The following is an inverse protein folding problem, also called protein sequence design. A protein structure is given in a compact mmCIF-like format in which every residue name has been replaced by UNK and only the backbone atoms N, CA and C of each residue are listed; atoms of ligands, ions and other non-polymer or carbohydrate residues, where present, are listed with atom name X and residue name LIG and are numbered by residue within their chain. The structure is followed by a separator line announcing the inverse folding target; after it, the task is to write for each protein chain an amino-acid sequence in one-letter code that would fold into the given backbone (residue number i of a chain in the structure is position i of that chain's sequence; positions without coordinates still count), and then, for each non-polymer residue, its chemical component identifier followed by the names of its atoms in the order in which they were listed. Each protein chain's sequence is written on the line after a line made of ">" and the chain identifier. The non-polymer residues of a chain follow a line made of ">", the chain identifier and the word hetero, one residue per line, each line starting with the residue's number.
data_IF_767152496478
#
_entry.id   IF_767152496478
#
_cell.length_a   1.000
_cell.length_b   1.000
_cell.length_c   1.000
_cell.angle_alpha   90.00
_cell.angle_beta   90.00
_cell.angle_gamma   90.00
#
_symmetry.space_group_name_H-M   'P 1'
#
loop_
_entity.id
_entity.type
_entity.pdbx_description
1 polymer ?
#
# COMPACT_ATOMS: atom_id res chain seq x y z
N UNK A 1 5.77 2.68 32.70
CA UNK A 1 7.04 2.83 31.82
C UNK A 1 7.09 0.89 30.79
N UNK A 2 6.82 0.00 31.80
CA UNK A 2 6.94 -0.80 31.32
C UNK A 2 5.83 -1.40 30.64
N UNK A 3 4.61 -1.12 30.77
CA UNK A 3 3.39 -0.84 30.11
C UNK A 3 3.50 -0.58 28.30
N UNK A 4 4.51 -0.08 28.38
CA UNK A 4 4.65 0.77 27.07
C UNK A 4 5.68 -0.21 26.69
N UNK A 5 6.70 -0.21 27.09
CA UNK A 5 7.45 -1.79 26.64
C UNK A 5 6.69 -2.89 25.84
N UNK A 6 5.57 -3.89 26.78
CA UNK A 6 4.93 -4.59 26.43
C UNK A 6 3.81 -4.24 25.19
N UNK A 7 3.57 -3.07 25.13
CA UNK A 7 2.93 -2.79 24.11
C UNK A 7 3.72 -2.67 22.38
N UNK A 8 4.99 -1.84 22.66
CA UNK A 8 5.49 -1.76 22.04
C UNK A 8 6.67 -3.29 21.11
N UNK A 9 6.61 -4.48 22.06
CA UNK A 9 6.94 -5.32 21.42
C UNK A 9 5.88 -6.74 21.24
N UNK A 10 4.36 -5.93 21.10
CA UNK A 10 3.30 -6.86 20.73
C UNK A 10 3.80 -7.22 19.26
N UNK A 11 3.21 -8.62 19.36
CA UNK A 11 3.07 -9.00 17.71
C UNK A 11 2.67 -8.29 16.86
N UNK A 12 1.74 -7.34 17.56
CA UNK A 12 1.02 -6.52 16.60
C UNK A 12 1.54 -5.52 16.32
N UNK A 13 2.65 -4.63 17.04
CA UNK A 13 3.29 -3.78 16.67
C UNK A 13 4.45 -4.12 15.34
N UNK A 14 4.85 -5.17 15.78
CA UNK A 14 5.52 -6.01 14.85
C UNK A 14 5.41 -6.21 13.58
N UNK A 15 4.26 -6.38 13.44
CA UNK A 15 3.02 -6.72 12.30
C UNK A 15 3.01 -5.32 11.92
N UNK A 16 2.55 -4.12 12.69
CA UNK A 16 2.58 -2.90 12.55
C UNK A 16 3.70 -2.46 11.08
N UNK A 17 5.05 -2.60 12.01
CA UNK A 17 6.20 -1.99 11.48
C UNK A 17 6.33 -2.77 10.48
N UNK A 18 6.51 -4.12 9.71
CA UNK A 18 6.67 -4.80 8.54
C UNK A 18 5.67 -4.55 8.09
N UNK A 19 4.55 -4.39 8.09
CA UNK A 19 3.28 -3.60 7.16
C UNK A 19 3.94 -2.64 6.50
N UNK A 20 4.53 -1.23 7.56
CA UNK A 20 4.69 -0.35 6.59
C UNK A 20 6.36 -0.54 6.18
N UNK A 21 7.21 -1.16 6.35
CA UNK A 21 8.35 -1.03 5.23
C UNK A 21 7.83 -2.13 4.20
N UNK A 22 6.58 -2.81 4.28
CA UNK A 22 6.22 -3.17 3.43
C UNK A 22 5.51 -2.31 2.16
N UNK A 23 5.15 -1.29 2.66
CA UNK A 23 4.77 -0.32 1.81
C UNK A 23 5.21 0.34 1.38
N UNK A 24 6.85 0.86 1.63
CA UNK A 24 7.43 1.61 1.39
C UNK A 24 8.22 0.76 -0.07
N UNK A 25 8.27 -0.70 0.07
CA UNK A 25 8.72 -1.58 -1.00
C UNK A 25 7.65 -1.20 -2.02
N UNK A 26 6.16 -1.19 -2.08
CA UNK A 26 5.61 -1.02 -2.84
C UNK A 26 5.57 0.34 -3.43
N UNK A 27 5.75 1.22 -2.92
CA UNK A 27 6.46 2.69 -3.21
C UNK A 27 7.22 2.42 -4.08
N UNK A 28 8.32 1.83 -4.09
CA UNK A 28 9.76 1.55 -4.84
C UNK A 28 9.50 0.84 -6.31
N UNK A 29 8.28 -0.38 -6.16
CA UNK A 29 7.91 -0.83 -7.15
C UNK A 29 6.82 0.03 -8.18
N UNK A 30 6.53 0.84 -7.59
CA UNK A 30 5.08 2.10 -8.13
C UNK A 30 5.85 2.80 -9.04
N UNK A 31 7.12 3.79 -7.92
CA UNK A 31 7.84 4.57 -8.81
C UNK A 31 8.74 3.98 -9.83
N UNK A 32 9.36 3.02 -9.47
CA UNK A 32 9.72 2.12 -10.69
C UNK A 32 9.22 1.49 -12.25
N UNK A 33 7.80 1.14 -11.73
CA UNK A 33 7.30 0.72 -12.94
C UNK A 33 7.12 2.07 -13.85
N UNK A 34 6.36 3.29 -12.92
CA UNK A 34 5.93 4.45 -13.61
C UNK A 34 7.10 5.02 -14.04
N UNK A 35 8.13 4.92 -14.01
CA UNK A 35 9.09 5.40 -14.60
C UNK A 35 9.77 4.96 -15.95
N UNK A 36 9.90 3.52 -15.72
CA UNK A 36 9.66 2.69 -16.84
C UNK A 36 8.63 3.10 -18.00
N UNK A 37 7.72 2.85 -17.91
CA UNK A 37 6.26 3.22 -18.48
C UNK A 37 6.23 4.34 -19.27
N UNK A 38 6.60 5.53 -18.50
CA UNK A 38 6.78 7.27 -18.92
C UNK A 38 7.93 7.14 -19.48
N UNK A 39 8.90 6.17 -19.71
CA UNK A 39 10.19 6.42 -20.27
C UNK A 39 10.05 5.89 -21.58
N UNK A 40 8.85 4.74 -21.89
CA UNK A 40 8.66 4.11 -23.11
C UNK A 40 7.59 5.09 -24.09
N UNK A 41 7.59 6.43 -23.03
CA UNK A 41 6.03 7.72 -23.49
C UNK A 41 4.86 7.32 -23.95
N UNK A 42 4.75 5.83 -22.68
CA UNK A 42 3.60 5.76 -22.31
C UNK A 42 2.16 6.80 -21.86
N UNK A 43 1.07 7.16 -21.86
CA UNK A 43 0.07 8.45 -21.59
C UNK A 43 0.74 7.96 -19.77
N UNK A 44 0.65 9.56 -19.13
CA UNK A 44 1.00 9.27 -18.02
C UNK A 44 0.09 9.01 -16.68
N UNK A 45 -1.59 9.16 -17.19
CA UNK A 45 -2.40 8.57 -16.33
C UNK A 45 -2.53 6.98 -16.79
N UNK A 46 -2.44 6.56 -17.72
CA UNK A 46 -2.28 5.23 -17.82
C UNK A 46 -0.68 4.44 -17.24
N UNK A 47 0.18 5.20 -16.89
CA UNK A 47 1.23 4.53 -16.32
C UNK A 47 0.96 4.65 -15.00
N UNK A 48 0.15 5.65 -14.46
CA UNK A 48 0.05 5.72 -13.05
C UNK A 48 -1.01 4.66 -12.91
N UNK A 49 -1.81 4.61 -13.30
CA UNK A 49 -2.94 3.23 -13.15
C UNK A 49 -2.43 1.75 -12.84
N UNK A 50 -1.65 1.17 -13.95
CA UNK A 50 -0.57 0.10 -14.04
C UNK A 50 -0.13 0.48 -12.80
N UNK A 51 1.11 1.86 -12.67
CA UNK A 51 2.11 1.71 -11.61
C UNK A 51 1.66 1.03 -10.66
N UNK A 52 0.79 2.01 -10.21
CA UNK A 52 -0.01 1.49 -8.70
C UNK A 52 -1.08 0.40 -8.30
N UNK A 53 -1.23 0.11 -9.21
CA UNK A 53 -2.17 -1.69 -9.18
C UNK A 53 -1.07 -1.98 -9.22
N UNK A 54 0.00 -2.09 -9.61
CA UNK A 54 1.36 -2.99 -9.18
C UNK A 54 1.94 -2.82 -7.98
N UNK A 55 2.24 -1.45 -7.24
CA UNK A 55 2.78 -1.45 -6.26
C UNK A 55 1.58 -1.88 -5.32
N UNK A 56 0.21 -1.63 -5.20
CA UNK A 56 -0.44 -2.51 -4.30
C UNK A 56 -0.69 -3.88 -4.72
N UNK A 57 -0.68 -4.55 -5.98
CA UNK A 57 -0.68 -6.13 -5.65
C UNK A 57 0.88 -6.51 -4.99
N UNK A 58 1.92 -5.87 -5.38
CA UNK A 58 3.14 -6.13 -4.15
C UNK A 58 3.05 -6.20 -2.75
N UNK A 59 2.44 -4.95 -2.37
CA UNK A 59 2.15 -4.83 -0.91
C UNK A 59 1.01 -6.00 -0.42
N UNK A 60 0.30 -6.11 -0.77
CA UNK A 60 -0.53 -7.58 -0.66
C UNK A 60 0.03 -8.56 -0.86
N UNK A 61 0.32 -8.65 -1.69
CA UNK A 61 1.19 -10.17 -1.49
C UNK A 61 2.29 -10.60 -0.62
N UNK A 62 3.05 -9.36 -0.19
CA UNK A 62 4.01 -9.50 1.12
C UNK A 62 3.67 -9.39 2.12
N UNK A 63 2.48 -8.66 2.48
CA UNK A 63 1.81 -8.58 3.21
C UNK A 63 0.86 -10.09 3.56
N UNK A 64 0.20 -10.50 3.00
CA UNK A 64 -0.40 -11.55 3.35
C UNK A 64 0.83 -12.93 3.30
N UNK A 65 1.41 -12.67 2.34
CA UNK A 65 2.98 -14.27 2.52
C UNK A 65 3.70 -13.92 3.76
N UNK A 66 3.99 -12.93 4.34
CA UNK A 66 5.59 -12.42 5.33
C UNK A 66 4.54 -12.14 6.52
N UNK A 67 3.87 -10.72 6.46
CA UNK A 67 3.40 -10.51 7.42
C UNK A 67 2.39 -11.60 8.17
N UNK A 68 1.21 -11.44 7.71
CA UNK A 68 0.03 -11.85 8.38
C UNK A 68 0.21 -13.77 8.12
N UNK A 69 0.65 -14.12 7.38
CA UNK A 69 0.65 -15.52 6.55
C UNK A 69 -0.62 -15.77 6.16
N UNK A 70 -1.39 -14.95 6.02
CA UNK A 70 -3.22 -15.85 5.44
C UNK A 70 -3.10 -15.67 4.20
N UNK A 71 -3.73 -17.40 4.49
CA UNK A 71 -3.72 -17.42 2.46
C UNK A 71 -5.05 -17.83 2.10
N UNK A 72 -6.00 -17.78 2.79
CA UNK A 72 -7.46 -17.87 2.94
C UNK A 72 -8.55 -16.91 2.27
N UNK A 73 -8.86 -17.08 1.14
CA UNK A 73 -9.62 -15.98 0.49
C UNK A 73 -9.26 -14.61 -0.29
N UNK A 74 -7.77 -15.22 -0.63
CA UNK A 74 -7.12 -14.26 -1.13
C UNK A 74 -7.15 -12.69 -1.96
N UNK A 75 -8.44 -13.57 -3.07
CA UNK A 75 -8.84 -12.53 -3.61
C UNK A 75 -9.72 -11.72 -3.00
N UNK A 76 -10.84 -11.86 -2.24
CA UNK A 76 -11.98 -11.12 -1.11
C UNK A 76 -11.17 -10.09 -0.46
N UNK A 77 -9.78 -10.83 -0.20
CA UNK A 77 -9.04 -9.88 0.89
C UNK A 77 -8.34 -8.77 -0.03
N UNK A 78 -7.29 -9.15 -1.31
CA UNK A 78 -7.69 -8.07 -2.22
C UNK A 78 -8.17 -6.97 -2.39
N UNK A 79 -9.33 -7.52 -2.83
CA UNK A 79 -10.64 -6.78 -3.14
C UNK A 79 -10.63 -5.83 -1.80
N UNK A 80 -10.89 -6.11 -0.74
CA UNK A 80 -11.26 -5.18 0.57
C UNK A 80 -9.79 -4.14 0.71
N UNK A 81 -8.71 -4.75 0.41
CA UNK A 81 -7.51 -3.84 0.81
C UNK A 81 -7.75 -3.05 -0.80
N UNK A 82 -7.89 -3.35 -1.77
CA UNK A 82 -7.81 -2.47 -2.97
C UNK A 82 -8.82 -1.19 -2.82
N UNK A 83 -10.00 -1.25 -1.98
CA UNK A 83 -11.44 -0.57 -1.81
C UNK A 83 -10.86 0.23 -0.43
N UNK A 84 -10.15 0.00 0.69
CA UNK A 84 -9.67 1.12 1.27
C UNK A 84 -8.91 1.82 0.74
N UNK A 85 -7.66 1.30 0.03
CA UNK A 85 -6.88 2.29 -1.14
C UNK A 85 -7.76 3.21 -2.09
N UNK A 86 -8.89 2.92 -2.33
CA UNK A 86 -9.33 3.77 -2.92
C UNK A 86 -9.94 5.25 -2.10
N UNK A 87 -10.58 4.63 -1.27
CA UNK A 87 -11.21 5.41 0.34
C UNK A 87 -10.45 6.24 0.45
N UNK A 88 -9.27 5.98 0.83
CA UNK A 88 -8.03 6.63 1.36
C UNK A 88 -7.16 7.73 0.23
N UNK A 89 -7.48 7.36 -0.85
CA UNK A 89 -7.18 8.59 -1.98
C UNK A 89 -8.50 9.34 -2.01
N UNK A 90 -9.46 9.12 -2.28
CA UNK A 90 -11.24 9.75 -2.18
C UNK A 90 -10.91 10.75 -1.24
N UNK A 91 -10.55 10.39 0.08
CA UNK A 91 -10.02 11.31 1.43
C UNK A 91 -9.26 12.16 0.94
N UNK A 92 -8.36 11.65 0.73
CA UNK A 92 -6.99 12.58 0.47
C UNK A 92 -7.50 13.69 -0.36
N UNK A 93 -7.91 13.59 -1.57
CA UNK A 93 -8.32 14.36 -2.77
C UNK A 93 -9.24 15.52 -1.86
N UNK A 94 -10.03 15.00 -1.10
CA UNK A 94 -11.25 16.14 -0.54
C UNK A 94 -10.63 17.00 0.45
N UNK A 95 -10.02 16.42 1.38
CA UNK A 95 -8.89 17.07 1.94
C UNK A 95 -8.16 17.94 1.00
N UNK A 96 -7.36 17.56 0.18
CA UNK A 96 -6.32 18.34 -0.58
C UNK A 96 -7.50 20.06 -0.95
N UNK A 97 -8.76 19.46 -1.60
CA UNK A 97 -10.00 20.59 -2.11
C UNK A 97 -10.50 21.50 -0.83
N UNK A 98 -10.63 20.90 0.24
CA UNK A 98 -10.90 22.26 1.20
C UNK A 98 -9.56 22.44 1.89
N UNK A 99 -8.25 22.28 1.75
CA UNK A 99 -7.56 23.11 2.81
C UNK A 99 -6.69 24.01 1.78
N UNK A 100 -6.84 23.46 0.29
CA UNK A 100 -6.05 24.42 -0.47
C UNK A 100 -6.78 25.12 -1.40
N UNK A 101 -8.00 25.08 -1.30
CA UNK A 101 -9.32 26.08 -2.24
C UNK A 101 -9.63 26.63 -1.44
#
# INVERSE_FOLDING_TARGET
>A
MEKIKTAIYSEDFVQLVKYVLIGVLGLVVDFGIYTILTHFKMNVEIANIISSTCGIINNFLWNSYTNFKVHDRMILRFISYFIVGQITTVFTTVSLFIFVT
#
